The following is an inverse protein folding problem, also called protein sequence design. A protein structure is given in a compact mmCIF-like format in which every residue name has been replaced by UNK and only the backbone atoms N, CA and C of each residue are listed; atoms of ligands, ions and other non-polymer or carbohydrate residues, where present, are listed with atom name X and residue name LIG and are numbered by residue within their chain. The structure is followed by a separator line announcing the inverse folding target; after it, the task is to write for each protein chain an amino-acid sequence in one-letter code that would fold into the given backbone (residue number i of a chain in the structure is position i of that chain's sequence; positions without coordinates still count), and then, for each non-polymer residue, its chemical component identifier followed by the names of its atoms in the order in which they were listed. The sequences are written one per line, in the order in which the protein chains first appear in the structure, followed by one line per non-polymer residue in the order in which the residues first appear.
data_IF_541160224522
#
_entry.id   IF_541160224522
#
_cell.length_a   1.000
_cell.length_b   1.000
_cell.length_c   1.000
_cell.angle_alpha   90.00
_cell.angle_beta   90.00
_cell.angle_gamma   90.00
#
_symmetry.space_group_name_H-M   'P 1'
#
loop_
_entity.id
_entity.type
_entity.pdbx_description
1 polymer ?
#
# COMPACT_ATOMS: atom_id res chain seq x y z
N UNK A 1 8.85 15.96 17.63
CA UNK A 1 9.06 14.79 17.72
C UNK A 1 8.93 14.00 16.65
N UNK A 2 10.05 13.58 16.14
CA UNK A 2 10.08 12.86 14.60
C UNK A 2 9.55 11.35 15.12
N UNK A 3 9.07 11.18 14.07
CA UNK A 3 7.70 9.74 14.61
C UNK A 3 9.23 8.96 14.25
N UNK A 4 9.61 8.11 15.32
CA UNK A 4 10.53 7.05 15.46
C UNK A 4 9.73 5.71 15.03
N UNK A 5 9.30 5.71 13.68
CA UNK A 5 8.85 4.71 12.30
C UNK A 5 10.09 3.89 12.57
N UNK A 6 10.32 3.04 13.39
CA UNK A 6 11.49 2.12 13.52
C UNK A 6 11.19 0.81 11.95
N UNK A 7 9.98 0.93 11.77
CA UNK A 7 9.45 0.41 10.65
C UNK A 7 10.44 0.16 9.33
N UNK A 8 11.18 1.76 8.98
CA UNK A 8 11.92 2.40 8.32
C UNK A 8 13.06 1.57 8.20
N UNK A 9 13.56 1.34 9.81
CA UNK A 9 14.99 1.35 9.96
C UNK A 9 15.12 -0.32 9.96
N UNK A 10 14.10 -1.16 9.47
CA UNK A 10 14.25 -2.65 9.78
C UNK A 10 14.85 -3.05 8.37
N UNK A 11 15.63 -4.05 9.15
CA UNK A 11 16.70 -4.91 7.75
C UNK A 11 15.40 -5.95 7.17
N UNK A 12 14.64 -6.23 7.35
CA UNK A 12 13.89 -7.41 6.63
C UNK A 12 13.21 -6.77 5.27
N UNK A 13 12.94 -7.85 3.99
CA UNK A 13 12.66 -7.10 2.92
C UNK A 13 11.37 -7.04 3.20
N UNK A 14 10.99 -5.75 2.18
CA UNK A 14 9.78 -5.19 2.25
C UNK A 14 9.70 -5.45 0.51
N UNK A 15 7.99 -5.10 0.33
CA UNK A 15 7.95 -4.69 -0.78
C UNK A 15 8.02 -3.14 -1.62
N UNK A 16 8.90 -2.76 -1.03
CA UNK A 16 9.59 -1.14 -1.83
C UNK A 16 10.80 -1.62 -1.57
N UNK A 17 11.42 -2.90 -0.82
CA UNK A 17 12.52 -3.23 -1.48
C UNK A 17 12.69 -4.06 -2.48
N UNK A 18 11.61 -4.63 -2.68
CA UNK A 18 11.54 -5.53 -4.32
C UNK A 18 11.38 -4.43 -5.39
N UNK A 19 10.74 -3.49 -4.83
CA UNK A 19 10.39 -2.40 -5.84
C UNK A 19 11.53 -1.84 -6.47
N UNK A 20 12.21 -1.16 -5.45
CA UNK A 20 13.95 -0.65 -5.68
C UNK A 20 14.59 -2.03 -6.69
N UNK A 21 14.79 -2.83 -6.18
CA UNK A 21 15.61 -4.21 -6.83
C UNK A 21 14.56 -4.35 -8.63
N UNK A 22 13.87 -4.03 -8.33
CA UNK A 22 12.48 -4.13 -10.04
C UNK A 22 13.34 -3.12 -10.71
N UNK A 23 13.30 -1.29 -10.29
CA UNK A 23 14.21 -0.68 -10.78
C UNK A 23 15.00 -0.47 -11.18
N UNK A 24 16.21 -1.14 -10.44
CA UNK A 24 17.43 -1.77 -10.76
C UNK A 24 17.97 -2.59 -11.91
N UNK A 25 17.13 -3.24 -11.66
CA UNK A 25 17.08 -4.89 -13.09
C UNK A 25 16.45 -4.67 -14.04
N UNK A 26 15.31 -3.55 -14.03
CA UNK A 26 14.69 -3.78 -15.20
C UNK A 26 14.28 -2.11 -15.15
N UNK A 27 15.15 -1.26 -15.60
CA UNK A 27 15.01 -0.09 -16.12
C UNK A 27 13.84 0.31 -16.40
N UNK A 28 12.98 1.15 -16.53
CA UNK A 28 12.09 1.67 -17.35
C UNK A 28 11.96 3.35 -17.71
N UNK A 29 11.73 4.07 -18.52
CA UNK A 29 11.38 5.11 -18.83
C UNK A 29 9.90 5.40 -17.91
N UNK A 30 9.80 6.33 -16.89
CA UNK A 30 9.28 6.56 -16.26
C UNK A 30 8.47 8.60 -16.46
N UNK A 31 7.01 7.92 -16.58
CA UNK A 31 6.50 9.44 -16.88
C UNK A 31 6.14 10.04 -15.71
N UNK A 32 6.25 11.34 -15.59
CA UNK A 32 5.89 12.19 -14.04
C UNK A 32 6.35 12.04 -13.26
N UNK A 33 6.12 13.19 -12.00
CA UNK A 33 7.18 13.16 -10.32
C UNK A 33 6.69 11.83 -9.78
N UNK A 34 7.61 11.08 -9.44
CA UNK A 34 7.55 9.88 -8.68
C UNK A 34 7.57 10.20 -7.17
N UNK A 35 8.54 11.59 -6.48
CA UNK A 35 8.71 12.13 -5.56
C UNK A 35 7.43 12.71 -5.23
N UNK A 36 6.88 13.50 -6.36
CA UNK A 36 5.73 14.06 -6.20
C UNK A 36 4.34 13.57 -5.87
N UNK A 37 4.20 12.72 -6.84
CA UNK A 37 3.17 11.03 -6.63
C UNK A 37 3.52 10.89 -4.93
N UNK A 38 4.56 9.94 -4.33
CA UNK A 38 4.63 9.62 -3.50
C UNK A 38 4.28 10.41 -2.15
N UNK A 39 5.11 11.85 -2.17
CA UNK A 39 4.82 12.75 -1.38
C UNK A 39 3.20 13.01 -1.10
N UNK A 40 2.65 12.89 -2.24
CA UNK A 40 1.32 13.54 -1.83
C UNK A 40 0.29 12.04 -1.28
N UNK A 41 1.13 10.76 -1.90
CA UNK A 41 -0.01 9.89 -1.52
C UNK A 41 0.68 9.87 0.57
N UNK A 42 1.95 10.21 1.26
CA UNK A 42 1.52 9.97 2.35
C UNK A 42 1.31 11.54 3.07
N UNK A 43 0.77 12.14 2.56
CA UNK A 43 -0.47 13.50 3.16
C UNK A 43 -1.47 12.79 3.13
N UNK A 44 -1.95 12.19 2.30
CA UNK A 44 -3.96 11.61 1.91
C UNK A 44 -3.38 10.72 2.95
N UNK A 45 -2.55 9.45 3.02
CA UNK A 45 -2.40 8.45 4.10
C UNK A 45 -2.47 9.01 5.91
N UNK A 46 -1.35 10.04 5.90
CA UNK A 46 -1.47 10.65 7.61
C UNK A 46 -2.95 11.05 7.72
N UNK A 47 -3.33 11.87 6.57
CA UNK A 47 -4.85 12.51 6.86
C UNK A 47 -5.83 11.23 7.01
N UNK A 48 -6.02 10.60 7.01
CA UNK A 48 -7.22 9.35 7.05
C UNK A 48 -6.09 8.13 8.30
N UNK A 49 -5.51 7.75 8.34
CA UNK A 49 -4.62 6.56 9.03
C UNK A 49 -3.67 6.87 10.12
N UNK A 50 -3.29 8.46 10.08
CA UNK A 50 -2.38 8.92 11.49
C UNK A 50 -2.70 10.70 11.39
N UNK A 51 -4.07 11.29 12.14
CA UNK A 51 -4.18 11.64 11.97
C UNK A 51 -3.22 13.01 12.87
N UNK A 52 -2.77 12.29 14.10
CA UNK A 52 -2.32 12.76 14.92
C UNK A 52 -0.97 13.33 14.01
N UNK A 53 -0.31 12.92 12.91
CA UNK A 53 0.99 12.83 12.58
C UNK A 53 1.16 14.93 11.87
N UNK A 54 -0.67 14.89 11.44
CA UNK A 54 -0.68 15.96 10.67
C UNK A 54 -0.96 17.45 11.58
N UNK A 55 -0.12 18.46 10.72
CA UNK A 55 0.34 19.70 11.33
C UNK A 55 -1.07 20.61 10.63
N UNK A 56 -2.10 21.33 10.60
CA UNK A 56 -2.72 21.65 9.88
C UNK A 56 -2.48 22.82 9.52
N UNK A 57 -2.16 24.15 10.76
CA UNK A 57 -1.96 25.40 10.54
C UNK A 57 -0.73 25.50 10.00
N UNK A 58 0.15 25.01 9.73
CA UNK A 58 1.42 24.43 9.25
C UNK A 58 1.36 23.93 7.68
N UNK A 59 0.25 23.11 7.44
CA UNK A 59 -0.37 22.39 6.63
C UNK A 59 1.21 20.77 6.09
N UNK A 60 1.96 20.22 7.59
CA UNK A 60 2.86 19.63 7.45
C UNK A 60 2.29 18.09 7.55
N UNK A 61 3.04 17.16 7.73
CA UNK A 61 3.04 15.55 7.83
C UNK A 61 4.25 15.83 8.50
N UNK A 62 4.79 15.16 10.23
CA UNK A 62 5.57 15.37 10.70
C UNK A 62 6.77 16.66 9.87
N UNK A 63 7.96 16.50 9.73
CA UNK A 63 8.35 16.98 8.89
C UNK A 63 8.47 17.86 7.32
N UNK A 64 7.32 17.50 6.71
CA UNK A 64 6.93 17.64 5.58
C UNK A 64 6.13 18.43 5.18
N UNK A 65 6.64 19.88 4.41
CA UNK A 65 5.32 20.82 4.05
C UNK A 65 4.71 20.32 3.02
N UNK A 66 3.42 20.92 2.68
CA UNK A 66 2.84 20.97 1.03
C UNK A 66 2.18 22.24 1.59
N UNK A 67 1.77 21.84 -0.29
CA UNK A 67 1.25 23.39 -0.90
C UNK A 67 0.31 23.47 -0.51
N UNK A 68 -0.53 24.91 -0.44
CA UNK A 68 -1.84 25.03 -0.48
C UNK A 68 -2.87 23.84 -1.13
N UNK A 69 -2.52 23.70 -2.07
CA UNK A 69 -3.61 22.99 -3.01
C UNK A 69 -3.58 21.95 -3.00
N UNK A 70 -2.35 21.07 -2.45
CA UNK A 70 -2.14 19.48 -2.40
C UNK A 70 -2.85 19.13 -0.91
N UNK A 71 -2.75 20.27 -0.02
CA UNK A 71 -3.36 20.06 1.45
C UNK A 71 -4.86 20.06 1.25
N UNK A 72 -5.31 21.14 0.36
CA UNK A 72 -6.51 21.03 0.37
C UNK A 72 -7.26 20.35 -0.33
N UNK A 73 -6.55 19.36 -1.59
CA UNK A 73 -6.86 17.78 -2.34
C UNK A 73 -6.73 17.20 -1.61
N UNK A 74 -5.72 16.94 -0.28
CA UNK A 74 -5.64 15.99 0.65
C UNK A 74 -7.03 15.88 1.62
N UNK A 75 -7.39 17.07 1.83
CA UNK A 75 -8.64 17.20 3.28
C UNK A 75 -10.07 16.82 2.14
N UNK A 76 -10.09 17.80 0.96
CA UNK A 76 -11.22 16.85 0.19
C UNK A 76 -11.06 15.41 -0.03
N UNK A 77 -10.43 14.76 -0.36
CA UNK A 77 -10.08 13.19 -0.72
C UNK A 77 -10.07 12.81 0.43
N UNK A 78 -10.26 12.83 1.87
CA UNK A 78 -10.62 12.30 3.13
C UNK A 78 -12.11 12.55 3.51
N UNK A 79 -12.56 14.01 2.93
CA UNK A 79 -14.05 14.28 3.09
C UNK A 79 -14.82 13.25 2.42
N UNK A 80 -14.41 12.98 1.04
CA UNK A 80 -15.12 12.41 -0.06
C UNK A 80 -15.10 10.49 0.72
N UNK A 81 -13.92 10.27 0.92
CA UNK A 81 -14.06 8.93 1.73
C UNK A 81 -14.74 9.00 2.92
N UNK A 82 -14.79 9.79 3.93
CA UNK A 82 -16.23 9.75 5.17
C UNK A 82 -17.40 9.76 4.45
N UNK A 83 -17.72 10.75 3.07
CA UNK A 83 -19.29 10.10 2.94
C UNK A 83 -19.09 9.47 2.05
N UNK A 84 -18.39 8.62 1.28
CA UNK A 84 -18.48 7.44 1.00
C UNK A 84 -18.96 6.33 1.74
N UNK A 85 -18.39 6.31 3.08
CA UNK A 85 -18.70 5.44 4.13
C UNK A 85 -19.87 5.15 4.58
N UNK A 86 -20.57 6.86 4.34
CA UNK A 86 -22.51 6.42 5.08
C UNK A 86 -23.12 5.35 4.22
N UNK A 87 -22.67 4.96 2.70
CA UNK A 87 -23.45 4.16 2.18
C UNK A 87 -22.84 3.45 1.88
N UNK A 88 -21.28 3.04 2.10
CA UNK A 88 -20.68 1.57 1.57
C UNK A 88 -19.86 1.10 3.24
N UNK A 89 -21.06 -0.15 3.74
CA UNK A 89 -20.55 -0.63 4.95
C UNK A 89 -20.01 -1.17 5.57
N UNK A 90 -19.28 -1.40 4.71
CA UNK A 90 -17.63 -2.41 4.72
C UNK A 90 -16.63 -0.84 5.01
N UNK A 91 -16.48 0.06 3.93
CA UNK A 91 -15.69 1.19 4.44
C UNK A 91 -15.97 1.89 5.85
N UNK A 92 -17.34 1.77 6.33
CA UNK A 92 -17.82 2.41 7.38
C UNK A 92 -16.56 1.19 8.75
N UNK A 93 -17.15 -0.19 8.65
CA UNK A 93 -16.23 -1.31 9.00
C UNK A 93 -14.86 -1.30 9.37
N UNK A 94 -14.00 -0.41 8.25
CA UNK A 94 -12.93 -0.69 7.93
C UNK A 94 -12.26 0.97 8.87
N UNK A 95 -13.30 2.08 8.70
CA UNK A 95 -12.77 3.46 8.74
C UNK A 95 -13.01 3.11 10.84
N UNK A 96 -13.92 2.38 11.15
CA UNK A 96 -14.17 2.48 12.51
C UNK A 96 -13.37 1.16 13.29
N UNK A 97 -13.28 -0.05 12.61
CA UNK A 97 -11.92 -1.18 13.30
C UNK A 97 -10.87 -1.27 12.96
N UNK A 98 -10.58 -0.85 12.31
CA UNK A 98 -8.91 -1.51 11.88
C UNK A 98 -8.38 -0.49 12.93
N UNK A 99 -7.21 -1.11 12.93
CA UNK A 99 -5.70 -0.89 13.28
C UNK A 99 -4.80 -0.64 12.18
N UNK A 100 -4.77 0.85 12.07
CA UNK A 100 -4.02 1.76 11.06
C UNK A 100 -2.40 1.44 11.24
N UNK A 101 -2.02 1.39 10.11
CA UNK A 101 -0.88 1.70 9.95
C UNK A 101 0.29 0.15 10.83
N UNK A 102 -0.60 -0.69 10.57
CA UNK A 102 0.27 -1.97 11.04
C UNK A 102 0.89 -2.75 10.45
N UNK A 103 2.35 -2.81 11.41
CA UNK A 103 3.29 -3.81 10.56
C UNK A 103 3.57 -5.09 10.99
N UNK A 104 3.77 -5.95 9.97
CA UNK A 104 3.99 -7.35 10.49
C UNK A 104 5.36 -7.91 10.05
N UNK A 105 6.26 -9.00 10.54
CA UNK A 105 7.34 -9.33 10.49
C UNK A 105 7.27 -11.01 10.30
N UNK A 106 7.91 -11.54 9.09
CA UNK A 106 8.37 -13.03 8.92
C UNK A 106 9.44 -12.97 8.98
N UNK A 107 10.02 -13.76 10.36
CA UNK A 107 11.46 -14.63 10.17
C UNK A 107 11.45 -15.84 9.54
N UNK A 108 12.43 -15.99 8.86
CA UNK A 108 12.46 -17.26 7.99
C UNK A 108 11.18 -17.74 6.93
N UNK A 109 10.50 -16.97 6.28
CA UNK A 109 9.51 -16.89 5.70
C UNK A 109 9.86 -18.28 4.31
N UNK A 110 9.21 -18.95 4.18
CA UNK A 110 9.76 -19.81 3.44
C UNK A 110 9.25 -19.75 1.86
N UNK A 111 10.18 -19.76 0.71
CA UNK A 111 9.65 -19.70 -0.93
C UNK A 111 10.06 -20.90 -1.61
N UNK A 112 9.54 -21.21 -2.36
CA UNK A 112 9.71 -22.04 -3.82
C UNK A 112 9.84 -21.45 -5.12
N UNK A 113 11.06 -21.93 -5.16
CA UNK A 113 11.45 -21.64 -6.57
C UNK A 113 11.52 -22.11 -8.05
N UNK A 114 10.88 -22.67 -8.52
CA UNK A 114 11.13 -24.09 -9.25
C UNK A 114 11.04 -25.51 -8.39
N UNK A 115 11.94 -26.04 -7.84
CA UNK A 115 12.23 -26.95 -6.98
C UNK A 115 13.62 -27.00 -5.88
N UNK A 116 13.09 -25.23 -5.85
CA UNK A 116 14.46 -25.47 -5.19
C UNK A 116 13.82 -23.89 -3.65
N UNK A 117 14.10 -24.56 -2.77
CA UNK A 117 13.38 -23.62 -1.57
C UNK A 117 14.89 -23.07 -0.81
N UNK A 118 14.18 -21.82 -0.76
CA UNK A 118 14.56 -20.53 0.09
C UNK A 118 14.02 -20.01 1.67
N UNK A 119 14.19 -19.10 2.30
CA UNK A 119 13.88 -18.49 3.15
C UNK A 119 14.42 -17.01 3.23
N UNK A 120 13.59 -16.28 3.62
CA UNK A 120 13.81 -14.42 3.72
C UNK A 120 12.79 -14.34 4.90
N UNK A 121 13.53 -13.28 5.91
CA UNK A 121 12.75 -12.37 6.30
C UNK A 121 12.49 -11.00 5.96
N UNK A 122 11.13 -11.04 6.17
CA UNK A 122 10.39 -10.10 5.26
C UNK A 122 9.49 -9.43 6.39
N UNK A 123 8.31 -8.27 5.69
CA UNK A 123 7.95 -7.56 6.63
C UNK A 123 6.98 -6.77 5.35
N UNK A 124 6.12 -5.90 6.48
CA UNK A 124 4.74 -5.27 5.54
C UNK A 124 4.40 -4.52 6.35
N UNK A 125 3.91 -3.76 5.97
CA UNK A 125 2.83 -2.70 6.69
C UNK A 125 1.30 -1.80 6.38
N UNK A 126 0.65 -2.53 6.88
CA UNK A 126 -0.74 -2.26 6.29
C UNK A 126 -0.97 -0.99 7.01
N UNK A 127 -2.44 0.04 5.68
CA UNK A 127 -3.07 0.85 5.96
C UNK A 127 -4.13 0.72 7.05
N UNK A 128 -4.84 -0.60 6.76
CA UNK A 128 -5.91 -0.95 7.61
C UNK A 128 -5.68 -2.69 7.65
N UNK A 129 -5.78 -2.68 8.84
CA UNK A 129 -5.63 -4.06 9.23
C UNK A 129 -6.94 -4.82 9.95
N UNK A 130 -7.65 -5.27 10.18
CA UNK A 130 -8.75 -5.76 10.39
C UNK A 130 -8.97 -6.92 11.50
N UNK A 131 -8.24 -6.80 12.45
CA UNK A 131 -7.65 -7.86 13.55
C UNK A 131 -8.77 -9.09 13.94
N UNK A 132 -9.85 -8.99 14.17
CA UNK A 132 -11.00 -9.49 14.57
C UNK A 132 -11.52 -10.45 13.23
N UNK A 133 -11.12 -10.17 12.09
CA UNK A 133 -11.01 -11.00 10.71
C UNK A 133 -9.96 -11.49 10.01
N UNK A 134 -8.47 -10.93 10.50
CA UNK A 134 -7.33 -11.28 10.02
C UNK A 134 -7.24 -11.16 8.72
N UNK A 135 -7.59 -9.83 8.12
CA UNK A 135 -7.20 -9.36 6.53
C UNK A 135 -7.28 -8.12 6.60
N UNK A 136 -6.40 -7.72 6.07
CA UNK A 136 -6.40 -5.82 5.80
C UNK A 136 -6.35 -5.33 4.44
N UNK A 137 -6.33 -4.07 4.29
CA UNK A 137 -6.60 -3.63 3.39
C UNK A 137 -5.42 -2.14 2.82
N UNK A 138 -5.53 -1.57 1.77
CA UNK A 138 -4.73 -0.56 1.29
C UNK A 138 -5.53 0.57 1.00
N UNK A 139 -5.00 1.76 1.15
CA UNK A 139 -5.48 3.43 0.61
C UNK A 139 -4.66 3.79 -0.36
N UNK A 140 -5.18 4.01 -1.70
CA UNK A 140 -4.41 4.68 -2.55
C UNK A 140 -4.56 5.78 -2.82
N UNK A 141 -3.96 6.68 -3.59
CA UNK A 141 -5.03 7.70 -4.44
C UNK A 141 -4.37 7.33 -6.06
N UNK A 142 -5.02 8.09 -6.62
CA UNK A 142 -5.24 7.70 -8.09
C UNK A 142 -6.10 8.67 -8.98
N UNK A 143 -5.12 8.49 -10.32
CA UNK A 143 -5.86 9.42 -11.25
C UNK A 143 -6.88 8.90 -11.96
N UNK A 144 -7.48 7.58 -12.17
CA UNK A 144 -8.65 7.08 -12.48
C UNK A 144 -9.78 7.96 -12.11
N UNK A 145 -10.87 7.60 -13.10
CA UNK A 145 -11.85 8.42 -13.52
C UNK A 145 -12.93 7.36 -13.21
N UNK A 146 -13.18 6.07 -13.58
CA UNK A 146 -13.79 4.98 -13.72
C UNK A 146 -12.92 3.87 -12.77
N UNK A 147 -13.98 2.67 -12.75
CA UNK A 147 -13.52 1.71 -12.40
C UNK A 147 -12.80 0.32 -12.64
N UNK A 148 -12.72 0.92 -14.57
CA UNK A 148 -12.30 0.29 -15.19
C UNK A 148 -10.83 0.64 -15.21
N UNK A 149 -10.17 2.18 -15.60
CA UNK A 149 -9.03 2.29 -14.91
C UNK A 149 -8.42 2.21 -13.34
N UNK A 150 -9.51 2.28 -12.69
CA UNK A 150 -8.76 1.80 -11.47
C UNK A 150 -8.48 0.32 -11.56
N UNK A 151 -8.84 -0.58 -12.25
CA UNK A 151 -8.55 -2.12 -12.24
C UNK A 151 -7.28 -1.87 -13.20
N UNK A 152 -6.83 -1.23 -14.01
CA UNK A 152 -5.78 -1.18 -14.73
C UNK A 152 -4.43 -0.90 -14.22
N UNK A 153 -4.91 0.64 -13.09
CA UNK A 153 -4.22 0.55 -12.09
C UNK A 153 -3.56 0.33 -11.13
N UNK A 154 -4.53 -1.22 -10.70
CA UNK A 154 -3.40 -2.30 -9.99
C UNK A 154 -2.70 -3.03 -10.66
N UNK A 155 -2.45 -3.00 -11.64
CA UNK A 155 -1.46 -3.77 -12.51
C UNK A 155 -0.47 -2.75 -12.75
N UNK A 156 -1.08 -2.25 -13.48
CA UNK A 156 -0.06 -0.93 -13.60
C UNK A 156 1.13 -0.42 -12.82
N UNK A 157 1.09 -0.23 -11.40
CA UNK A 157 1.54 0.00 -10.56
C UNK A 157 2.07 -1.17 -9.36
N UNK A 158 1.83 -2.22 -9.90
CA UNK A 158 2.48 -3.47 -9.19
C UNK A 158 2.05 -3.41 -7.60
N UNK A 159 0.46 -2.76 -7.73
CA UNK A 159 -0.45 -2.83 -6.08
C UNK A 159 -0.95 -4.35 -6.17
N UNK A 160 -1.44 -5.07 -7.03
CA UNK A 160 -1.40 -6.78 -7.06
C UNK A 160 -0.06 -7.27 -6.09
N UNK A 161 1.33 -6.96 -6.60
CA UNK A 161 2.43 -7.97 -6.12
C UNK A 161 2.47 -7.10 -4.24
N UNK A 162 2.26 -6.00 -4.06
CA UNK A 162 2.34 -5.63 -2.70
C UNK A 162 1.20 -6.56 -1.69
N UNK A 163 -0.19 -6.73 -2.42
CA UNK A 163 -0.97 -7.21 -1.74
C UNK A 163 -1.16 -8.46 -1.35
N UNK A 164 -0.40 -9.09 -2.63
CA UNK A 164 0.08 -10.90 -2.56
C UNK A 164 1.10 -10.78 -1.63
N UNK A 165 2.36 -9.79 -1.51
CA UNK A 165 3.11 -9.98 -0.26
C UNK A 165 2.85 -9.68 0.74
N UNK A 166 1.99 -8.83 1.10
CA UNK A 166 1.39 -8.48 2.61
C UNK A 166 0.45 -9.79 3.07
N UNK A 167 -0.65 -10.51 1.90
CA UNK A 167 -1.30 -11.35 2.12
C UNK A 167 -0.59 -12.58 2.40
N UNK A 168 0.57 -13.11 1.94
CA UNK A 168 1.61 -14.03 2.50
C UNK A 168 2.42 -13.50 3.80
N UNK A 169 2.72 -12.62 4.07
CA UNK A 169 2.85 -12.60 5.33
C UNK A 169 2.05 -12.87 6.46
N UNK A 170 1.20 -12.18 6.39
CA UNK A 170 0.11 -11.87 7.15
C UNK A 170 -0.35 -13.24 7.59
N UNK A 171 -0.60 -14.49 6.54
CA UNK A 171 -1.41 -15.46 6.64
C UNK A 171 -2.58 -15.12 6.34
N UNK A 172 -3.44 -14.16 5.39
CA UNK A 172 -4.54 -13.26 5.13
C UNK A 172 -5.48 -13.85 4.65
N UNK A 173 -6.45 -14.76 4.18
CA UNK A 173 -7.55 -15.33 2.96
C UNK A 173 -7.57 -14.49 1.63
N UNK A 174 -7.67 -12.90 2.39
CA UNK A 174 -8.47 -12.11 1.60
C UNK A 174 -7.68 -10.37 1.56
N UNK A 175 -7.89 -9.75 0.92
CA UNK A 175 -7.45 -8.18 0.82
C UNK A 175 -8.18 -7.24 0.49
N UNK A 176 -8.56 -5.76 0.54
CA UNK A 176 -8.82 -5.44 -0.27
C UNK A 176 -8.15 -3.40 -0.58
N UNK A 177 -8.28 -2.91 -1.59
CA UNK A 177 -7.86 -1.81 -1.90
C UNK A 177 -8.64 -0.46 -2.43
N UNK A 178 -8.86 0.04 -1.23
CA UNK A 178 -9.58 1.67 -1.12
C UNK A 178 -8.18 2.48 -2.15
N UNK A 179 -9.34 3.16 -3.63
CA UNK A 179 -8.53 4.23 -4.04
C UNK A 179 -9.55 5.60 -4.13
N UNK A 180 -9.07 6.57 -4.00
CA UNK A 180 -9.41 8.18 -3.86
C UNK A 180 -9.15 8.44 -5.36
N UNK A 181 -9.48 9.03 -6.15
CA UNK A 181 -9.25 9.81 -7.71
C UNK A 181 -8.71 11.30 -7.06
N UNK A 182 -7.77 11.35 -7.74
CA UNK A 182 -7.67 13.35 -7.98
C UNK A 182 -7.95 14.30 -8.59
N UNK A 183 -8.66 13.36 -9.72
CA UNK A 183 -9.18 14.11 -10.78
C UNK A 183 -10.55 14.79 -10.63
N UNK A 184 -11.01 13.56 -9.80
CA UNK A 184 -13.15 13.45 -9.53
C UNK A 184 -13.82 13.35 -7.76
N UNK A 185 -12.70 13.04 -7.25
CA UNK A 185 -12.82 12.44 -5.74
C UNK A 185 -14.06 11.53 -5.56
N UNK A 186 -13.90 10.66 -6.76
CA UNK A 186 -14.36 8.88 -6.86
C UNK A 186 -14.13 8.41 -5.73
N UNK A 187 -14.36 7.25 -5.44
CA UNK A 187 -13.84 6.39 -4.37
C UNK A 187 -13.73 5.19 -5.38
N UNK A 188 -13.04 4.15 -5.38
CA UNK A 188 -12.97 3.13 -5.99
C UNK A 188 -12.45 1.67 -4.90
N UNK A 189 -12.65 0.80 -5.15
CA UNK A 189 -12.70 -0.80 -4.52
C UNK A 189 -11.93 -1.86 -4.98
N UNK A 190 -11.18 -3.04 -4.75
CA UNK A 190 -11.09 -4.06 -5.28
C UNK A 190 -10.98 -4.68 -3.90
N UNK A 191 -11.48 -6.09 -4.31
CA UNK A 191 -11.48 -7.03 -3.05
C UNK A 191 -10.40 -8.07 -3.92
N UNK A 192 -9.29 -8.85 -3.25
CA UNK A 192 -8.42 -9.75 -3.56
C UNK A 192 -8.99 -10.78 -2.35
N UNK A 193 -8.69 -12.12 -3.13
CA UNK A 193 -8.90 -13.36 -2.67
C UNK A 193 -7.41 -14.38 -3.07
N UNK A 194 -7.14 -14.69 -1.96
CA UNK A 194 -6.45 -16.16 -1.82
C UNK A 194 -6.61 -16.68 -3.44
N UNK A 195 -5.44 -17.28 -4.01
CA UNK A 195 -5.90 -17.86 -5.54
C UNK A 195 -6.57 -17.12 -6.41
N UNK A 196 -7.01 -15.98 -6.25
CA UNK A 196 -7.71 -15.65 -7.13
C UNK A 196 -6.66 -14.98 -8.34
N UNK A 197 -7.16 -14.59 -9.51
CA UNK A 197 -6.46 -13.76 -10.61
C UNK A 197 -5.46 -12.77 -10.45
N UNK A 198 -5.66 -12.02 -9.84
CA UNK A 198 -5.25 -11.01 -8.79
C UNK A 198 -4.32 -10.92 -7.84
N UNK A 199 -4.88 -12.16 -7.01
CA UNK A 199 -3.07 -12.44 -6.21
C UNK A 199 -2.41 -13.61 -6.67
N UNK A 200 -2.66 -14.56 -7.49
CA UNK A 200 -1.98 -15.24 -8.21
C UNK A 200 -1.02 -14.37 -9.27
N UNK A 201 -1.07 -13.26 -10.43
CA UNK A 201 -0.36 -12.40 -10.81
C UNK A 201 0.73 -11.76 -9.68
N UNK A 202 0.13 -11.21 -8.69
CA UNK A 202 0.84 -10.25 -7.40
C UNK A 202 1.76 -11.43 -7.21
N UNK A 203 1.68 -12.74 -6.68
CA UNK A 203 2.43 -13.76 -6.48
C UNK A 203 3.87 -13.97 -7.23
N UNK A 204 3.10 -13.95 -8.51
CA UNK A 204 4.06 -14.12 -9.58
C UNK A 204 5.38 -13.48 -9.61
N UNK A 205 4.79 -12.05 -9.73
CA UNK A 205 5.34 -10.89 -9.85
C UNK A 205 6.45 -11.19 -8.85
N UNK A 206 6.11 -10.73 -7.00
CA UNK A 206 6.94 -11.04 -5.76
C UNK A 206 8.04 -12.02 -6.15
N UNK A 207 7.63 -13.34 -6.42
CA UNK A 207 8.23 -14.31 -6.03
C UNK A 207 9.76 -14.60 -7.07
N UNK A 208 9.59 -13.69 -8.14
CA UNK A 208 10.38 -13.31 -8.81
C UNK A 208 11.67 -12.68 -8.72
N UNK A 209 11.19 -11.92 -7.85
CA UNK A 209 11.48 -10.13 -7.21
C UNK A 209 12.33 -10.94 -5.92
N UNK A 210 11.84 -11.84 -5.25
CA UNK A 210 12.03 -12.60 -3.99
C UNK A 210 13.09 -13.65 -4.09
N UNK A 211 12.92 -13.93 -4.97
CA UNK A 211 14.15 -14.92 -5.41
C UNK A 211 15.49 -14.42 -5.53
N UNK A 212 15.31 -13.04 -6.60
CA UNK A 212 16.37 -12.60 -6.98
C UNK A 212 17.10 -11.35 -6.20
N UNK A 213 16.21 -11.23 -4.89
CA UNK A 213 16.76 -11.10 -4.01
C UNK A 213 17.94 -11.43 -3.13
N UNK A 214 17.11 -12.69 -3.00
CA UNK A 214 17.76 -13.91 -2.28
C UNK A 214 19.38 -14.39 -2.85
N UNK A 215 19.28 -14.27 -3.91
CA UNK A 215 20.44 -14.56 -4.78
C UNK A 215 21.60 -13.24 -4.95
N UNK A 216 21.14 -12.01 -4.99
CA UNK A 216 22.01 -11.13 -5.14
C UNK A 216 22.25 -10.58 -3.47
N UNK A 217 22.17 -10.58 -2.29
CA UNK A 217 21.60 -9.95 -0.98
C UNK A 217 21.73 -10.96 0.00
N UNK A 218 21.29 -12.06 -0.15
CA UNK A 218 21.39 -13.00 0.81
C UNK A 218 22.21 -14.57 1.28
#
# INVERSE_FOLDING_TARGET
MANPDSYYLRTEVSNSDLTELKNYLYPRTQYGDKEKAFKFGTLVDALITENERVHYSKRMVDDVTYSREDFELGLAMREALRKEARKDEFLRAVLSNSDTQKFMVNKSQRFLYGNFEYTLDTRCKWDWWLPGFGFGGDLKTTFAESQNQFNEAIDFFDWDRSRAWYMDIAGSQQDFIYAISKKNLKIFKAFIRRDDDTYKRGKEKYDELAFKWWMLFS
#
